data_IF_593168213535
#
_entry.id   IF_593168213535
#
_cell.length_a   1.000
_cell.length_b   1.000
_cell.length_c   1.000
_cell.angle_alpha   90.00
_cell.angle_beta   90.00
_cell.angle_gamma   90.00
#
_symmetry.space_group_name_H-M   'P 1'
#
loop_
_entity.id
_entity.type
_entity.pdbx_description
1 polymer ?
#
# COMPACT_ATOMS: atom_id res chain seq x y z
N UNK A 1 -7.56 31.54 -2.41
CA UNK A 1 -7.93 32.25 -3.25
C UNK A 1 -9.06 32.96 -3.45
N UNK A 2 -10.53 31.78 -3.27
CA UNK A 2 -11.62 32.81 -4.12
C UNK A 2 -12.65 33.22 -3.09
N UNK A 3 -13.32 33.37 -2.15
CA UNK A 3 -13.87 33.94 -1.67
C UNK A 3 -14.31 35.47 -2.15
N UNK A 4 -12.98 36.25 -1.83
CA UNK A 4 -13.12 37.68 -2.29
C UNK A 4 -13.12 37.99 -3.82
N UNK A 5 -12.89 36.83 -4.48
CA UNK A 5 -12.92 37.28 -6.27
C UNK A 5 -14.08 37.20 -6.70
N UNK A 6 -15.08 36.11 -6.35
CA UNK A 6 -16.44 36.36 -6.27
C UNK A 6 -17.25 37.21 -5.81
N UNK A 7 -17.16 37.86 -4.19
CA UNK A 7 -17.52 38.99 -3.65
C UNK A 7 -16.88 40.22 -5.11
N UNK A 8 -15.88 40.54 -4.85
CA UNK A 8 -15.80 41.65 -6.01
C UNK A 8 -16.55 41.67 -7.18
N UNK A 9 -16.53 40.71 -7.92
CA UNK A 9 -17.31 39.93 -9.11
C UNK A 9 -18.87 40.72 -8.69
N UNK A 10 -19.37 40.11 -7.72
CA UNK A 10 -20.43 40.50 -7.27
C UNK A 10 -20.81 42.32 -6.62
N UNK A 11 -19.88 42.82 -6.24
CA UNK A 11 -20.20 44.07 -5.75
C UNK A 11 -19.65 44.49 -7.52
N UNK A 12 -19.35 44.40 -8.45
CA UNK A 12 -19.39 45.00 -9.75
C UNK A 12 -20.53 44.37 -10.73
N UNK A 13 -21.94 43.69 -10.28
CA UNK A 13 -23.01 43.37 -10.48
C UNK A 13 -22.51 42.10 -11.85
N UNK A 14 -21.56 41.66 -11.88
CA UNK A 14 -20.73 40.72 -12.75
C UNK A 14 -21.20 39.12 -12.67
N UNK A 15 -22.06 38.81 -11.00
CA UNK A 15 -22.31 37.26 -10.86
C UNK A 15 -23.68 37.30 -9.30
N UNK A 16 -24.33 36.12 -9.81
CA UNK A 16 -25.60 36.34 -8.48
C UNK A 16 -25.15 36.02 -7.42
N UNK A 17 -26.25 36.74 -6.48
CA UNK A 17 -25.52 36.53 -4.84
C UNK A 17 -25.96 35.14 -4.48
N UNK A 18 -26.53 34.45 -5.17
CA UNK A 18 -26.20 32.63 -5.33
C UNK A 18 -25.05 31.95 -5.57
N UNK A 19 -24.36 32.57 -6.36
CA UNK A 19 -23.12 31.86 -6.96
C UNK A 19 -21.84 32.21 -6.00
N UNK A 20 -22.24 33.53 -4.91
CA UNK A 20 -21.40 33.97 -3.94
C UNK A 20 -21.42 32.93 -2.88
N UNK A 21 -23.33 32.29 -2.47
CA UNK A 21 -23.02 31.34 -1.25
C UNK A 21 -22.53 30.41 -1.76
N UNK A 22 -22.92 30.01 -3.14
CA UNK A 22 -22.55 28.19 -3.53
C UNK A 22 -20.86 28.34 -3.36
N UNK A 23 -20.13 29.45 -3.83
CA UNK A 23 -18.97 29.37 -3.71
C UNK A 23 -18.13 29.56 -1.69
N UNK A 24 -18.62 30.41 -1.34
CA UNK A 24 -18.67 29.77 0.56
C UNK A 24 -18.87 28.53 1.25
N UNK A 25 -20.15 28.13 0.87
CA UNK A 25 -20.24 26.83 1.12
C UNK A 25 -19.64 25.87 0.90
N UNK A 26 -18.43 26.12 -0.31
CA UNK A 26 -17.82 24.93 -0.86
C UNK A 26 -16.41 25.52 -0.20
N UNK A 27 -16.24 26.68 -0.20
CA UNK A 27 -14.36 27.27 0.58
C UNK A 27 -14.77 27.07 2.19
N UNK A 28 -16.07 26.71 2.89
CA UNK A 28 -16.07 25.98 4.10
C UNK A 28 -15.73 24.49 4.00
N UNK A 29 -16.87 23.81 2.71
CA UNK A 29 -16.44 22.01 2.89
C UNK A 29 -14.83 22.24 3.07
N UNK A 30 -14.24 22.52 1.74
CA UNK A 30 -12.55 22.15 2.01
C UNK A 30 -12.21 22.61 2.89
N UNK A 31 -12.50 24.12 3.26
CA UNK A 31 -11.78 24.53 4.94
C UNK A 31 -11.84 22.85 6.37
N UNK A 32 -13.27 22.31 6.25
CA UNK A 32 -13.30 21.37 6.89
C UNK A 32 -12.68 19.99 6.77
N UNK A 33 -12.19 19.95 5.08
CA UNK A 33 -11.89 18.60 4.67
C UNK A 33 -10.20 18.80 4.97
N UNK A 34 -9.58 20.07 5.26
CA UNK A 34 -8.24 20.06 5.54
C UNK A 34 -8.15 20.66 6.62
N UNK A 35 -8.96 20.76 8.09
CA UNK A 35 -8.92 20.61 8.92
C UNK A 35 -9.33 19.05 9.51
N UNK A 36 -9.66 18.13 9.24
CA UNK A 36 -9.78 16.60 9.35
C UNK A 36 -8.77 15.76 8.88
N UNK A 37 -8.20 16.59 7.34
CA UNK A 37 -7.30 15.50 7.04
C UNK A 37 -5.40 16.30 7.91
N UNK A 38 -5.78 17.26 8.43
CA UNK A 38 -4.32 17.57 10.27
C UNK A 38 -4.83 16.17 11.00
N UNK A 39 -5.99 16.67 11.13
CA UNK A 39 -6.38 15.67 12.56
C UNK A 39 -5.82 14.27 11.90
N UNK A 40 -5.99 14.07 11.21
CA UNK A 40 -5.66 12.43 10.90
C UNK A 40 -4.00 12.17 10.46
N UNK A 41 -3.97 13.53 10.14
CA UNK A 41 -1.74 13.73 10.17
C UNK A 41 -1.65 13.31 11.28
N UNK A 42 -1.64 14.08 12.39
CA UNK A 42 -1.96 14.13 13.45
C UNK A 42 -2.00 12.90 14.47
N UNK A 43 -2.63 11.97 14.23
CA UNK A 43 -3.35 10.78 14.99
C UNK A 43 -2.06 9.99 13.96
N UNK A 44 -1.91 9.78 12.87
CA UNK A 44 -0.74 9.08 12.44
C UNK A 44 0.84 9.39 12.83
N UNK A 45 1.08 10.72 13.00
CA UNK A 45 2.00 10.42 13.91
C UNK A 45 2.19 10.17 15.39
N UNK A 46 1.10 10.22 16.09
CA UNK A 46 0.89 9.98 17.60
C UNK A 46 1.27 8.34 17.69
N UNK A 47 0.45 7.61 16.19
CA UNK A 47 0.67 6.09 16.53
C UNK A 47 2.26 5.79 16.24
N UNK A 48 2.81 6.38 14.86
CA UNK A 48 4.48 6.66 14.74
C UNK A 48 5.19 6.40 15.78
N UNK A 49 5.10 7.58 16.98
CA UNK A 49 5.61 7.23 18.03
C UNK A 49 5.57 6.68 18.60
N UNK A 50 4.13 6.20 18.59
CA UNK A 50 3.89 5.07 19.57
C UNK A 50 4.99 3.72 19.10
N UNK A 51 4.52 3.27 18.20
CA UNK A 51 5.92 2.14 17.59
C UNK A 51 6.87 2.35 17.75
N UNK A 52 7.76 3.34 17.80
CA UNK A 52 9.15 3.85 17.49
C UNK A 52 9.33 4.27 19.21
N UNK A 53 8.91 4.09 19.73
CA UNK A 53 8.89 4.69 21.47
C UNK A 53 9.40 6.03 21.88
N UNK A 54 8.73 6.62 20.82
CA UNK A 54 9.06 8.47 20.56
C UNK A 54 8.11 8.57 21.89
N UNK A 55 8.70 9.66 22.49
CA UNK A 55 7.48 10.59 23.76
C UNK A 55 6.82 11.22 22.26
N UNK A 56 5.34 11.76 22.57
CA UNK A 56 4.12 12.12 21.79
C UNK A 56 4.50 13.39 21.91
N UNK A 57 5.03 14.34 22.55
CA UNK A 57 5.78 15.75 22.20
C UNK A 57 6.91 15.83 21.38
N UNK A 58 7.73 14.99 21.34
CA UNK A 58 8.73 15.04 20.43
C UNK A 58 8.52 15.23 19.16
N UNK A 59 8.89 16.58 18.65
CA UNK A 59 9.17 16.85 17.12
C UNK A 59 10.09 15.94 16.28
N UNK A 60 9.09 15.52 15.78
CA UNK A 60 9.69 14.87 14.45
C UNK A 60 9.76 15.03 12.64
N UNK A 61 10.65 15.72 12.03
CA UNK A 61 10.57 15.38 10.67
C UNK A 61 10.86 14.16 9.81
N UNK A 62 9.75 14.40 8.65
CA UNK A 62 9.92 13.52 7.77
C UNK A 62 10.80 13.39 7.03
N UNK A 63 12.02 13.06 6.94
CA UNK A 63 13.32 13.04 5.78
C UNK A 63 13.00 12.37 4.12
N UNK A 64 11.80 11.31 4.62
CA UNK A 64 11.39 10.61 3.25
C UNK A 64 10.46 11.47 2.35
N UNK A 65 10.79 11.23 1.31
CA UNK A 65 9.92 11.46 0.27
C UNK A 65 9.19 10.57 0.07
N UNK A 66 7.72 10.65 -0.04
CA UNK A 66 6.89 9.49 -0.86
C UNK A 66 6.91 9.64 -2.52
N UNK A 67 8.21 9.57 -2.79
CA UNK A 67 8.59 9.56 -4.19
C UNK A 67 8.17 7.89 -4.90
N UNK A 68 7.34 7.22 -5.85
CA UNK A 68 7.39 6.32 -6.50
C UNK A 68 7.85 6.43 -7.69
N UNK A 69 9.36 5.46 -7.54
CA UNK A 69 10.38 5.77 -8.84
C UNK A 69 10.15 4.32 -9.82
N UNK A 70 9.65 4.82 -10.94
CA UNK A 70 9.02 3.54 -12.08
C UNK A 70 10.55 2.87 -12.35
N UNK A 71 10.75 1.44 -12.23
CA UNK A 71 11.77 1.10 -12.96
C UNK A 71 13.20 0.56 -12.13
N UNK A 72 13.33 0.58 -10.50
CA UNK A 72 14.18 0.57 -10.34
C UNK A 72 14.84 -0.83 -9.95
N UNK A 73 13.92 -1.82 -9.80
CA UNK A 73 14.36 -3.19 -10.19
C UNK A 73 13.87 -4.41 -10.73
N UNK A 74 14.25 -4.89 -11.64
CA UNK A 74 13.57 -5.97 -12.17
C UNK A 74 13.51 -7.20 -11.70
N UNK A 75 12.35 -7.25 -10.16
CA UNK A 75 12.65 -8.87 -9.74
C UNK A 75 12.17 -9.81 -10.23
N UNK A 76 13.30 -10.51 -9.93
CA UNK A 76 13.53 -11.58 -10.48
C UNK A 76 12.47 -12.86 -9.52
N UNK A 77 10.95 -13.09 -9.81
CA UNK A 77 10.38 -14.13 -8.65
C UNK A 77 10.74 -15.57 -8.83
N UNK A 78 11.05 -16.24 -9.76
CA UNK A 78 11.82 -17.55 -9.10
C UNK A 78 13.32 -17.55 -8.09
N UNK A 79 14.37 -16.06 -8.37
CA UNK A 79 14.75 -15.81 -7.18
C UNK A 79 14.77 -15.55 -5.76
N UNK A 80 13.37 -14.89 -6.02
CA UNK A 80 12.85 -14.33 -4.37
C UNK A 80 12.14 -15.75 -4.12
N UNK A 81 11.72 -16.36 -4.44
CA UNK A 81 10.89 -18.21 -3.97
C UNK A 81 12.23 -18.64 -3.48
N UNK A 82 13.07 -18.93 -4.52
CA UNK A 82 14.24 -19.68 -3.77
C UNK A 82 14.96 -18.85 -2.59
N UNK A 83 14.92 -17.68 -2.51
CA UNK A 83 15.26 -16.73 -0.67
C UNK A 83 14.24 -17.02 0.03
N UNK A 84 13.26 -17.06 -0.01
CA UNK A 84 12.12 -17.04 0.50
C UNK A 84 12.08 -18.46 1.74
N UNK A 85 12.08 -19.55 0.60
CA UNK A 85 12.24 -20.69 0.76
C UNK A 85 14.05 -21.57 1.64
N UNK A 86 14.35 -20.70 1.62
CA UNK A 86 15.87 -20.57 2.36
C UNK A 86 15.93 -20.17 3.97
N UNK A 87 15.20 -18.98 3.89
CA UNK A 87 15.15 -17.75 4.98
C UNK A 87 14.06 -17.60 5.52
N UNK A 88 12.78 -18.34 4.88
CA UNK A 88 11.82 -18.05 5.92
C UNK A 88 11.39 -18.86 7.01
N UNK A 89 11.35 -18.26 8.16
CA UNK A 89 11.24 -19.40 9.50
C UNK A 89 10.43 -20.46 9.49
N UNK A 90 9.15 -20.23 9.00
CA UNK A 90 8.39 -21.57 8.82
C UNK A 90 8.82 -22.66 8.33
N UNK A 91 9.44 -22.70 7.23
CA UNK A 91 10.38 -23.25 6.46
C UNK A 91 11.34 -24.18 7.44
N UNK A 92 12.21 -22.98 7.81
CA UNK A 92 13.67 -23.75 8.79
C UNK A 92 12.63 -24.73 9.83
N UNK A 93 11.63 -24.20 10.43
CA UNK A 93 10.95 -24.58 11.88
C UNK A 93 10.32 -26.28 11.03
N UNK A 94 9.90 -26.42 9.85
CA UNK A 94 9.44 -27.44 9.21
C UNK A 94 10.39 -28.43 9.07
N UNK A 95 11.62 -27.92 8.51
CA UNK A 95 13.08 -28.54 8.05
C UNK A 95 13.60 -29.05 9.60
N UNK A 96 13.53 -28.47 10.47
CA UNK A 96 14.62 -29.20 12.00
C UNK A 96 13.15 -30.15 11.97
N UNK A 97 12.07 -29.92 12.02
CA UNK A 97 11.01 -31.28 12.53
C UNK A 97 11.13 -32.54 11.84
N UNK A 98 11.46 -32.31 10.35
CA UNK A 98 11.31 -33.42 9.36
C UNK A 98 12.72 -34.12 9.78
N UNK A 99 13.54 -33.71 10.40
CA UNK A 99 15.23 -33.92 10.66
C UNK A 99 15.00 -34.65 11.82
N UNK A 100 14.36 -33.92 12.87
CA UNK A 100 14.29 -34.89 14.18
C UNK A 100 13.15 -36.31 14.17
N UNK A 101 12.30 -36.00 13.19
CA UNK A 101 11.33 -37.32 12.84
C UNK A 101 12.12 -38.66 12.13
N UNK A 102 12.80 -38.09 11.14
CA UNK A 102 13.94 -38.88 10.15
C UNK A 102 14.94 -39.44 11.17
N UNK A 103 15.70 -38.50 12.29
CA UNK A 103 16.29 -39.59 13.32
C UNK A 103 15.68 -40.25 14.17
N UNK A 104 14.32 -39.94 14.49
CA UNK A 104 13.50 -40.94 15.64
C UNK A 104 13.12 -42.30 14.83
N UNK A 105 12.77 -42.19 13.59
CA UNK A 105 12.01 -43.18 12.40
C UNK A 105 13.55 -44.34 12.06
N UNK A 106 14.91 -43.34 11.70
CA UNK A 106 15.91 -44.35 11.43
C UNK A 106 16.05 -45.17 13.32
N UNK A 107 16.25 -44.51 14.39
CA UNK A 107 16.20 -45.57 15.42
C UNK A 107 15.48 -46.63 15.59
N UNK A 108 13.73 -46.34 15.32
CA UNK A 108 13.12 -47.30 15.38
C UNK A 108 13.18 -48.38 14.31
N UNK A 109 13.37 -47.88 12.98
CA UNK A 109 14.13 -49.20 11.86
C UNK A 109 15.27 -49.82 12.15
N UNK A 110 16.02 -49.37 12.80
CA UNK A 110 17.49 -50.62 13.59
C UNK A 110 16.68 -51.15 15.07
N UNK A 111 15.79 -50.48 15.66
CA UNK A 111 15.45 -51.40 16.63
C UNK A 111 14.46 -52.72 16.64
N UNK A 112 13.32 -52.09 15.61
CA UNK A 112 12.30 -52.84 15.64
C UNK A 112 12.15 -53.63 14.35
N UNK A 113 10.68 -54.84 14.92
CA UNK A 113 10.86 -55.12 12.89
C UNK A 113 9.22 -54.01 12.56
N UNK A 114 9.02 -54.41 10.92
CA UNK A 114 8.35 -53.69 10.74
C UNK A 114 6.90 -53.82 10.82
N UNK A 115 6.53 -54.96 11.31
CA UNK A 115 5.24 -55.00 12.14
C UNK A 115 4.81 -54.81 13.13
N UNK A 116 6.01 -54.06 14.11
CA UNK A 116 5.44 -53.65 15.55
C UNK A 116 4.90 -52.50 15.32
N UNK A 117 4.49 -51.76 16.49
CA UNK A 117 3.27 -50.55 16.71
C UNK A 117 4.94 -49.61 16.46
N UNK A 118 5.31 -49.68 17.21
CA UNK A 118 6.64 -48.81 17.36
C UNK A 118 7.23 -48.40 15.74
N UNK A 119 7.49 -49.09 15.66
CA UNK A 119 7.89 -48.97 14.14
C UNK A 119 6.85 -47.75 13.11
N UNK A 120 5.84 -48.64 12.90
CA UNK A 120 4.72 -47.79 12.27
C UNK A 120 4.33 -46.65 12.72
N UNK A 121 4.40 -45.96 14.03
CA UNK A 121 4.21 -44.98 14.90
C UNK A 121 5.16 -44.08 14.20
N UNK A 122 6.21 -44.37 14.14
CA UNK A 122 7.85 -43.52 13.86
C UNK A 122 7.52 -43.75 12.45
N UNK A 123 7.12 -44.52 11.65
CA UNK A 123 7.04 -43.74 10.15
C UNK A 123 5.78 -43.16 9.72
N UNK A 124 5.11 -43.39 10.39
CA UNK A 124 3.40 -41.94 10.24
C UNK A 124 4.11 -40.73 10.74
N UNK A 125 4.92 -40.99 11.99
CA UNK A 125 5.62 -39.10 12.25
C UNK A 125 6.27 -38.82 11.49
N UNK A 126 6.99 -39.59 10.62
CA UNK A 126 8.21 -39.07 9.17
C UNK A 126 7.55 -38.73 8.11
N UNK A 127 6.59 -39.80 7.88
CA UNK A 127 5.60 -39.25 6.69
C UNK A 127 4.54 -38.24 6.97
N UNK A 128 4.18 -37.40 8.18
CA UNK A 128 3.54 -36.36 8.54
C UNK A 128 4.60 -35.72 8.83
N UNK A 129 5.68 -35.40 9.18
CA UNK A 129 6.86 -34.09 9.03
C UNK A 129 7.19 -33.95 7.47
N UNK A 130 7.14 -34.74 6.98
CA UNK A 130 7.68 -34.70 5.06
C UNK A 130 6.36 -33.68 4.73
N UNK A 131 4.75 -34.21 4.50
CA UNK A 131 4.35 -33.63 4.60
C UNK A 131 4.10 -32.42 5.08
N UNK A 132 4.35 -32.15 5.98
CA UNK A 132 4.67 -30.88 7.16
C UNK A 132 5.23 -29.35 6.70
N UNK A 133 6.55 -30.05 5.73
CA UNK A 133 7.41 -29.41 5.14
C UNK A 133 6.70 -28.93 3.44
N UNK A 134 6.32 -29.96 2.97
CA UNK A 134 5.68 -29.55 1.43
C UNK A 134 4.75 -28.24 1.86
N UNK A 135 3.99 -28.39 2.43
CA UNK A 135 2.97 -27.80 2.78
C UNK A 135 3.66 -26.36 3.54
N UNK A 136 4.55 -26.60 4.00
CA UNK A 136 4.90 -24.99 4.30
C UNK A 136 5.80 -24.53 3.20
N UNK A 137 6.76 -25.22 2.58
CA UNK A 137 7.22 -24.65 1.42
C UNK A 137 5.84 -24.35 0.34
N UNK A 138 4.72 -25.14 0.10
CA UNK A 138 3.66 -24.39 -0.63
C UNK A 138 3.41 -22.99 -0.41
N UNK A 139 2.90 -23.02 1.16
CA UNK A 139 2.56 -22.09 1.31
C UNK A 139 2.98 -20.56 1.35
N UNK A 140 4.44 -20.61 1.26
CA UNK A 140 5.23 -19.44 1.46
C UNK A 140 5.48 -19.20 0.40
N UNK A 141 5.85 -20.14 -0.80
CA UNK A 141 5.37 -20.16 -2.65
C UNK A 141 4.56 -18.96 -2.99
N UNK A 142 3.03 -19.47 -2.35
CA UNK A 142 1.78 -18.98 -2.71
C UNK A 142 2.21 -17.75 -2.11
N UNK A 143 2.39 -17.28 -1.02
CA UNK A 143 2.25 -15.75 -0.61
C UNK A 143 3.44 -15.25 -0.96
N UNK A 144 4.46 -15.35 -1.54
CA UNK A 144 5.34 -14.95 -1.89
C UNK A 144 4.98 -14.08 -3.51
N UNK A 145 4.22 -15.20 -4.26
CA UNK A 145 3.50 -15.44 -5.31
C UNK A 145 2.34 -13.98 -5.27
N UNK A 146 2.12 -14.26 -4.22
CA UNK A 146 0.73 -13.37 -4.18
C UNK A 146 0.91 -12.23 -3.68
N UNK A 147 2.48 -11.71 -2.52
CA UNK A 147 2.54 -10.41 -2.70
C UNK A 147 3.41 -9.82 -3.83
N UNK A 148 3.82 -11.04 -4.84
CA UNK A 148 4.40 -10.24 -6.00
C UNK A 148 3.53 -9.89 -6.77
N UNK A 149 2.29 -10.35 -7.65
CA UNK A 149 0.92 -10.20 -7.82
C UNK A 149 0.38 -8.71 -7.56
N UNK A 150 0.20 -8.63 -6.18
CA UNK A 150 -0.20 -7.72 -5.17
C UNK A 150 0.48 -6.13 -5.65
N UNK A 151 2.49 -6.33 -5.75
CA UNK A 151 2.81 -5.68 -5.40
C UNK A 151 2.89 -4.76 -7.53
N UNK A 152 2.59 -6.02 -8.19
CA UNK A 152 3.05 -5.63 -9.86
C UNK A 152 1.14 -5.32 -10.11
N UNK A 153 0.18 -5.33 -9.68
CA UNK A 153 -0.94 -4.48 -10.17
C UNK A 153 -1.10 -3.33 -9.25
N UNK A 154 -0.78 -2.75 -8.11
CA UNK A 154 -0.27 -1.48 -7.26
C UNK A 154 0.51 -0.81 -8.62
N UNK A 155 1.37 -1.47 -8.92
CA UNK A 155 2.84 -0.77 -9.88
C UNK A 155 1.91 -0.48 -11.00
N UNK A 156 0.68 -1.13 -11.76
CA UNK A 156 0.32 -0.68 -13.33
C UNK A 156 -0.97 0.51 -12.51
N UNK A 157 -1.64 0.20 -11.47
CA UNK A 157 -2.49 0.93 -10.93
C UNK A 157 -1.81 2.61 -10.55
N UNK A 158 -0.43 2.75 -10.86
CA UNK A 158 0.34 3.70 -10.75
C UNK A 158 0.63 4.12 -11.90
N UNK A 159 0.57 3.86 -13.00
CA UNK A 159 0.94 3.53 -14.75
C UNK A 159 -0.01 4.59 -15.06
N UNK A 160 -1.70 3.80 -15.01
CA UNK A 160 -3.11 4.49 -15.07
C UNK A 160 -2.80 5.81 -14.68
N UNK A 161 -3.13 5.59 -13.28
CA UNK A 161 -3.34 7.34 -12.62
C UNK A 161 -2.63 8.20 -13.35
N UNK A 162 -1.46 8.44 -13.53
CA UNK A 162 -0.32 8.72 -14.03
C UNK A 162 -0.86 9.57 -14.90
N UNK A 163 -1.47 8.95 -16.56
CA UNK A 163 -2.27 9.46 -17.10
C UNK A 163 -3.61 10.11 -16.85
N UNK A 164 -4.35 9.83 -15.56
CA UNK A 164 -5.28 10.23 -15.73
C UNK A 164 -5.04 11.79 -15.28
N UNK A 165 -3.70 12.07 -14.17
CA UNK A 165 -3.74 13.13 -13.27
C UNK A 165 -3.37 14.21 -14.64
N UNK A 166 -2.64 13.43 -15.56
CA UNK A 166 -2.74 14.16 -16.63
C UNK A 166 -3.37 14.75 -17.40
N UNK A 167 -4.49 13.74 -18.00
CA UNK A 167 -5.72 14.53 -18.42
C UNK A 167 -5.98 15.60 -17.82
N UNK A 168 -6.66 15.29 -16.04
CA UNK A 168 -7.06 15.81 -15.46
C UNK A 168 -6.69 17.56 -15.14
N UNK A 169 -5.38 17.15 -14.97
CA UNK A 169 -4.39 18.90 -15.32
C UNK A 169 -4.93 19.63 -16.54
N UNK A 170 -4.87 18.69 -17.27
CA UNK A 170 -5.00 19.94 -18.88
C UNK A 170 -6.97 19.97 -18.85
N UNK A 171 -7.38 19.31 -18.40
CA UNK A 171 -8.95 19.22 -18.44
C UNK A 171 -9.17 20.87 -17.58
N UNK A 172 -8.40 20.79 -16.46
CA UNK A 172 -8.24 22.04 -15.36
C UNK A 172 -7.68 23.21 -16.09
N UNK A 173 -6.31 22.70 -17.12
CA UNK A 173 -5.91 24.59 -17.80
C UNK A 173 -7.08 25.08 -18.91
N UNK A 174 -7.71 24.02 -19.44
CA UNK A 174 -8.55 24.33 -20.68
C UNK A 174 -10.06 25.06 -19.71
N UNK A 175 -10.30 24.76 -18.46
CA UNK A 175 -11.30 25.62 -18.03
C UNK A 175 -11.36 26.84 -17.21
N UNK A 176 -9.59 26.68 -16.62
CA UNK A 176 -9.26 28.01 -16.74
C UNK A 176 -8.88 28.94 -17.98
N UNK A 177 -8.62 28.77 -19.24
CA UNK A 177 -8.83 29.60 -20.18
C UNK A 177 -9.92 30.01 -20.20
N UNK A 178 -11.06 29.21 -20.87
CA UNK A 178 -12.19 29.41 -20.97
C UNK A 178 -12.96 30.15 -20.17
N UNK A 179 -12.45 30.53 -18.56
CA UNK A 179 -13.15 31.51 -17.54
C UNK A 179 -12.77 32.68 -18.03
N UNK A 180 -11.04 32.56 -18.56
CA UNK A 180 -10.57 34.21 -18.45
C UNK A 180 -11.35 34.76 -19.82
N UNK A 181 -11.43 33.64 -20.85
CA UNK A 181 -12.54 34.05 -22.14
C UNK A 181 -13.83 34.13 -22.15
N UNK A 182 -14.48 34.39 -20.73
CA UNK A 182 -15.72 34.41 -20.50
C UNK A 182 -16.56 33.46 -20.76
N UNK A 183 -15.97 31.89 -21.25
CA UNK A 183 -16.79 30.97 -22.18
C UNK A 183 -17.53 30.06 -21.08
N UNK A 184 -16.96 30.59 -19.67
CA UNK A 184 -17.44 29.34 -18.72
C UNK A 184 -17.63 30.04 -17.20
N UNK A 185 -17.96 29.96 -16.28
CA UNK A 185 -18.29 30.52 -14.68
C UNK A 185 -17.53 29.97 -13.91
N UNK A 186 -16.56 31.02 -13.08
CA UNK A 186 -15.88 30.66 -11.91
C UNK A 186 -16.17 29.18 -10.97
N UNK A 187 -17.33 28.40 -11.17
CA UNK A 187 -18.14 27.60 -10.59
C UNK A 187 -17.83 26.66 -11.32
N UNK A 188 -17.61 26.20 -12.50
CA UNK A 188 -17.43 25.32 -13.72
C UNK A 188 -16.10 25.32 -13.43
N UNK A 189 -15.13 26.12 -13.34
CA UNK A 189 -13.76 26.14 -13.38
C UNK A 189 -13.25 25.06 -12.04
N UNK A 190 -14.07 25.52 -10.59
CA UNK A 190 -14.00 25.40 -9.77
C UNK A 190 -14.39 23.32 -9.36
N UNK A 191 -15.30 23.47 -9.95
CA UNK A 191 -15.65 21.68 -10.20
C UNK A 191 -14.41 21.18 -10.68
N UNK A 192 -13.63 21.36 -11.76
CA UNK A 192 -12.84 20.80 -12.78
C UNK A 192 -11.83 20.58 -11.81
N UNK A 193 -11.13 21.90 -11.41
CA UNK A 193 -10.04 21.64 -9.81
C UNK A 193 -10.42 20.95 -8.72
N UNK A 194 -11.83 20.58 -8.15
CA UNK A 194 -11.70 19.70 -7.62
C UNK A 194 -11.52 18.15 -7.75
N UNK A 195 -12.43 18.05 -9.21
CA UNK A 195 -12.12 16.64 -10.09
C UNK A 195 -10.45 16.48 -9.61
N UNK A 196 -9.64 17.47 -10.23
CA UNK A 196 -8.19 17.64 -10.38
C UNK A 196 -7.48 16.93 -9.18
N UNK A 197 -7.67 17.48 -8.17
CA UNK A 197 -7.12 17.82 -6.48
C UNK A 197 -7.89 16.47 -6.02
N UNK A 198 -9.27 15.15 -6.40
CA UNK A 198 -9.74 14.35 -5.94
C UNK A 198 -8.89 13.17 -6.76
N UNK A 199 -8.46 13.11 -8.21
CA UNK A 199 -7.37 12.28 -8.64
C UNK A 199 -5.77 12.52 -7.75
N UNK A 200 -5.50 13.22 -7.91
CA UNK A 200 -3.91 14.06 -7.32
C UNK A 200 -4.06 12.94 -5.87
N UNK A 201 -5.04 13.50 -5.03
CA UNK A 201 -5.54 12.48 -3.55
C UNK A 201 -5.49 10.98 -3.72
N UNK A 202 -6.24 10.43 -4.77
CA UNK A 202 -6.49 9.26 -5.52
C UNK A 202 -4.68 8.71 -5.47
N UNK A 203 -3.98 10.02 -6.62
CA UNK A 203 -2.26 9.01 -6.87
C UNK A 203 -1.57 8.83 -5.79
N UNK A 204 -1.90 10.26 -4.35
CA UNK A 204 -0.77 9.65 -3.11
C UNK A 204 -1.16 8.33 -2.85
N UNK A 205 -2.54 7.93 -2.71
CA UNK A 205 -3.28 6.60 -1.59
C UNK A 205 -2.66 5.75 -2.87
N UNK A 206 -2.44 5.82 -3.70
CA UNK A 206 -2.06 4.34 -4.86
C UNK A 206 -0.37 3.89 -4.40
N UNK A 207 0.18 5.34 -4.74
CA UNK A 207 1.97 5.08 -4.59
C UNK A 207 1.88 4.74 -2.93
N UNK A 208 1.27 5.11 -1.74
CA UNK A 208 0.92 4.70 -0.35
C UNK A 208 0.52 2.90 -0.26
N UNK A 209 -0.44 2.63 -1.14
CA UNK A 209 -0.65 1.23 -1.39
C UNK A 209 0.58 0.27 -2.20
N UNK A 210 1.12 1.20 -3.37
CA UNK A 210 2.62 0.05 -3.59
C UNK A 210 3.98 0.24 -2.81
N UNK A 211 3.71 1.05 -2.35
CA UNK A 211 5.10 1.12 -1.14
C UNK A 211 4.69 0.23 0.15
N UNK A 212 3.43 -0.28 0.30
CA UNK A 212 3.00 -1.30 1.46
C UNK A 212 3.12 -2.59 1.08
N UNK A 213 2.83 -2.61 -0.37
CA UNK A 213 2.72 -3.69 -0.90
C UNK A 213 4.37 -4.38 -1.01
N UNK A 214 5.16 -3.56 -1.72
CA UNK A 214 6.40 -3.43 -1.92
C UNK A 214 6.82 -4.01 -0.86
N UNK A 215 6.59 -3.43 0.77
CA UNK A 215 7.22 -3.75 1.98
C UNK A 215 7.04 -5.00 2.39
N UNK A 216 5.50 -5.40 1.81
CA UNK A 216 4.81 -7.12 2.23
C UNK A 216 5.70 -7.82 1.96
N UNK A 217 6.05 -7.35 -0.19
CA UNK A 217 6.86 -8.58 -0.65
C UNK A 217 8.55 -8.76 -0.53
N UNK A 218 8.84 -7.50 0.02
CA UNK A 218 10.13 -7.79 0.97
C UNK A 218 9.87 -8.56 2.46
N UNK A 219 9.36 -8.60 3.26
CA UNK A 219 8.89 -9.54 4.42
C UNK A 219 8.56 -10.80 3.86
N UNK A 220 7.54 -11.31 2.68
CA UNK A 220 7.35 -12.26 2.30
C UNK A 220 8.48 -13.25 1.85
N UNK A 221 9.76 -12.63 1.39
CA UNK A 221 10.95 -12.79 0.97
C UNK A 221 11.76 -13.45 2.20
N UNK A 222 11.79 -13.43 3.68
CA UNK A 222 12.15 -13.36 4.54
C UNK A 222 13.52 -12.17 4.71
N UNK A 223 12.80 -10.74 4.80
CA UNK A 223 13.60 -9.46 4.88
C UNK A 223 12.61 -8.86 5.70
N UNK A 224 13.09 -9.14 7.37
CA UNK A 224 13.60 -8.04 8.07
C UNK A 224 14.65 -6.88 7.65
N UNK A 225 13.99 -5.90 6.86
CA UNK A 225 14.89 -4.81 7.01
C UNK A 225 15.63 -4.26 7.96
#
# INVERSE_FOLDING_TARGET
MKPKLSELEFKVGRVAKRDVLDSEVQAARARAEYNQALRERDIAYMKLKEIIGLDLDAPINLTSDFTFKLGDEEINLEESIKKALKDRIEVIQAEYALKAAEKGFEVAKASYAPNVNIYKEAEYDYQEALLKLEDAKTAVETDVREAYLKMKGAEESISVLEKSVEFARESARLAKLQYQAGFIRSIDVLTVENALKQVEVQKAAVIYGYNLAKAQFYNAIGGRN
#
